data_IF_498297942727
#
_entry.id   IF_498297942727
#
_cell.length_a   1.000
_cell.length_b   1.000
_cell.length_c   1.000
_cell.angle_alpha   90.00
_cell.angle_beta   90.00
_cell.angle_gamma   90.00
#
_symmetry.space_group_name_H-M   'P 1'
#
loop_
_entity.id
_entity.type
_entity.pdbx_description
1 polymer ?
#
# COMPACT_ATOMS: atom_id res chain seq x y z
N UNK A 1 -25.03 -34.24 -7.87
CA UNK A 1 -24.63 -34.05 -6.67
C UNK A 1 -24.74 -32.63 -5.90
N UNK A 2 -25.39 -32.86 -5.09
CA UNK A 2 -26.29 -31.11 -4.22
C UNK A 2 -24.63 -30.52 -3.33
N UNK A 3 -24.15 -29.47 -3.72
CA UNK A 3 -23.51 -28.98 -2.60
C UNK A 3 -24.50 -28.66 -1.54
N UNK A 4 -23.58 -29.56 -0.63
CA UNK A 4 -24.33 -29.34 0.67
C UNK A 4 -24.08 -28.05 1.62
N UNK A 5 -25.21 -27.33 2.14
CA UNK A 5 -25.46 -25.89 2.52
C UNK A 5 -24.05 -25.41 3.32
N UNK A 6 -23.29 -26.12 4.14
CA UNK A 6 -22.21 -26.36 4.61
C UNK A 6 -21.17 -25.41 3.84
N UNK A 7 -20.82 -26.35 3.02
CA UNK A 7 -19.46 -26.26 1.65
C UNK A 7 -19.68 -24.69 1.09
N UNK A 8 -21.18 -24.11 0.79
CA UNK A 8 -21.62 -22.85 0.77
C UNK A 8 -21.55 -22.04 1.17
N UNK A 9 -21.37 -22.27 3.04
CA UNK A 9 -21.33 -20.88 3.80
C UNK A 9 -19.76 -20.82 3.83
N UNK A 10 -19.05 -21.83 4.12
CA UNK A 10 -17.36 -22.16 4.17
C UNK A 10 -16.58 -21.20 2.64
N UNK A 11 -17.15 -21.28 1.50
CA UNK A 11 -16.65 -20.94 0.72
C UNK A 11 -17.07 -19.04 0.53
N UNK A 12 -18.19 -18.86 0.89
CA UNK A 12 -18.28 -17.10 1.46
C UNK A 12 -17.38 -16.51 2.21
N UNK A 13 -17.59 -17.35 3.23
CA UNK A 13 -16.49 -16.72 4.17
C UNK A 13 -15.39 -16.99 3.96
N UNK A 14 -14.54 -17.83 3.17
CA UNK A 14 -13.22 -17.67 2.75
C UNK A 14 -13.05 -16.55 1.61
N UNK A 15 -14.36 -16.34 0.70
CA UNK A 15 -14.36 -15.12 -0.25
C UNK A 15 -14.38 -13.80 0.49
N UNK A 16 -14.80 -13.79 1.46
CA UNK A 16 -15.29 -12.76 2.10
C UNK A 16 -13.92 -12.03 2.80
N UNK A 17 -12.97 -13.24 3.30
CA UNK A 17 -11.79 -12.48 4.10
C UNK A 17 -10.69 -12.39 3.20
N UNK A 18 -10.48 -13.12 1.79
CA UNK A 18 -9.42 -12.64 0.84
C UNK A 18 -9.95 -11.22 0.08
N UNK A 19 -11.41 -10.96 0.22
CA UNK A 19 -11.66 -9.10 -0.24
C UNK A 19 -11.20 -8.36 0.53
N UNK A 20 -11.61 -8.86 2.26
CA UNK A 20 -11.10 -8.33 2.84
C UNK A 20 -9.55 -7.62 3.53
N UNK A 21 -8.95 -8.37 3.04
CA UNK A 21 -7.65 -8.54 3.02
C UNK A 21 -6.81 -7.50 2.23
N UNK A 22 -7.78 -7.75 0.43
CA UNK A 22 -7.20 -7.13 -0.51
C UNK A 22 -7.55 -5.51 -0.34
N UNK A 23 -8.75 -5.38 0.11
CA UNK A 23 -9.49 -3.90 0.24
C UNK A 23 -8.86 -3.46 1.51
N UNK A 24 -8.44 -3.79 2.23
CA UNK A 24 -7.12 -3.60 3.65
C UNK A 24 -5.74 -2.54 3.12
N UNK A 25 -5.38 -3.68 1.85
CA UNK A 25 -4.38 -3.78 1.08
C UNK A 25 -4.07 -2.36 0.33
N UNK A 26 -5.43 -2.18 -0.65
CA UNK A 26 -6.17 -1.21 -1.52
C UNK A 26 -6.19 0.20 -0.94
N UNK A 27 -6.29 0.16 0.03
CA UNK A 27 -6.80 0.84 1.32
C UNK A 27 -6.04 1.63 1.70
N UNK A 28 -4.93 1.12 2.36
CA UNK A 28 -3.24 1.63 2.42
C UNK A 28 -2.53 2.14 1.18
N UNK A 29 -2.69 1.87 -0.07
CA UNK A 29 -2.32 2.15 -1.13
C UNK A 29 -1.05 1.50 -1.60
N UNK A 30 -1.14 0.37 -0.65
CA UNK A 30 0.20 -0.71 -0.87
C UNK A 30 -0.20 -1.27 -2.05
N UNK A 31 0.35 -1.39 -3.07
CA UNK A 31 0.16 -2.64 -4.61
C UNK A 31 0.77 -3.37 -4.34
N UNK A 32 -0.63 -4.17 -4.17
CA UNK A 32 -0.59 -5.83 -4.34
C UNK A 32 0.14 -6.72 -5.18
N UNK A 33 0.13 -5.97 -6.13
CA UNK A 33 0.89 -6.44 -7.71
C UNK A 33 1.57 -5.94 -8.69
N UNK A 34 2.35 -4.51 -8.01
CA UNK A 34 3.39 -3.65 -8.65
C UNK A 34 4.62 -4.23 -7.88
N UNK A 35 5.55 -4.31 -8.49
CA UNK A 35 7.14 -4.28 -8.18
C UNK A 35 7.41 -2.48 -8.17
N UNK A 36 7.28 -1.91 -6.69
CA UNK A 36 7.53 -0.72 -6.88
C UNK A 36 8.76 -0.55 -6.02
N UNK A 37 9.79 0.02 -6.98
CA UNK A 37 10.99 0.16 -6.56
C UNK A 37 11.63 1.49 -5.99
N UNK A 38 11.84 1.19 -4.34
CA UNK A 38 11.62 2.00 -3.34
C UNK A 38 13.09 3.03 -3.44
N UNK A 39 13.40 3.98 -3.47
CA UNK A 39 14.58 4.74 -3.40
C UNK A 39 14.59 5.68 -2.27
N UNK A 40 15.49 5.89 -1.68
CA UNK A 40 16.28 6.91 -0.57
C UNK A 40 17.10 7.79 -1.00
N UNK A 41 16.50 8.89 -0.68
CA UNK A 41 17.48 10.61 -0.85
C UNK A 41 17.22 11.12 0.25
N UNK A 42 18.56 11.27 0.88
CA UNK A 42 19.22 12.53 2.15
C UNK A 42 18.99 13.96 1.47
N UNK A 43 17.82 14.24 2.22
CA UNK A 43 17.74 15.87 2.61
C UNK A 43 18.46 16.15 3.97
N UNK A 44 18.72 17.48 3.86
CA UNK A 44 19.81 18.44 5.44
C UNK A 44 18.21 19.18 5.53
N UNK A 45 16.61 19.19 4.94
CA UNK A 45 15.42 19.91 5.40
C UNK A 45 14.91 19.58 4.61
N UNK A 46 13.67 18.91 5.40
CA UNK A 46 11.98 18.89 4.13
C UNK A 46 11.41 19.40 4.99
N UNK A 47 10.96 20.33 4.54
CA UNK A 47 9.90 21.06 5.21
C UNK A 47 8.56 21.52 4.42
N UNK A 48 7.82 21.01 4.86
CA UNK A 48 6.45 20.16 4.81
C UNK A 48 6.31 18.93 4.02
N UNK A 49 7.46 18.33 4.12
CA UNK A 49 7.08 17.10 3.40
C UNK A 49 6.59 15.79 4.27
N UNK A 50 5.37 15.44 3.88
CA UNK A 50 4.62 14.25 4.62
C UNK A 50 4.21 13.10 4.02
N UNK A 51 4.13 12.25 4.64
CA UNK A 51 4.40 10.70 4.08
C UNK A 51 3.08 11.08 3.11
N UNK A 52 3.17 10.10 1.99
CA UNK A 52 1.78 10.21 0.81
C UNK A 52 1.85 10.87 0.34
N UNK A 53 3.15 12.31 0.16
CA UNK A 53 2.78 13.45 -1.07
C UNK A 53 3.45 13.13 -2.32
N UNK A 54 2.28 13.30 -3.34
CA UNK A 54 3.37 12.88 -4.30
C UNK A 54 4.77 13.07 -4.71
N UNK A 55 5.14 12.25 -5.43
CA UNK A 55 6.60 12.27 -5.95
C UNK A 55 6.22 12.86 -7.50
N UNK A 56 6.83 14.16 -7.75
CA UNK A 56 6.63 14.58 -9.18
C UNK A 56 8.06 14.88 -9.85
N UNK A 57 8.09 14.22 -11.35
CA UNK A 57 9.19 14.09 -12.24
C UNK A 57 8.44 15.39 -13.34
N UNK A 58 8.74 16.56 -13.76
CA UNK A 58 8.05 17.18 -15.08
C UNK A 58 6.85 17.38 -15.11
N UNK A 59 6.31 17.69 -13.66
CA UNK A 59 4.92 17.69 -13.35
C UNK A 59 4.00 16.42 -13.15
N UNK A 60 4.52 15.21 -13.62
CA UNK A 60 3.86 14.02 -13.91
C UNK A 60 4.12 13.49 -12.38
N UNK A 61 3.00 12.86 -11.87
CA UNK A 61 3.16 11.85 -10.73
C UNK A 61 3.66 10.82 -10.65
N UNK A 62 4.68 10.32 -10.54
CA UNK A 62 5.89 9.17 -11.01
C UNK A 62 5.53 7.76 -9.54
N UNK A 63 4.93 8.32 -8.07
CA UNK A 63 4.84 7.92 -7.23
C UNK A 63 4.71 8.88 -5.65
N UNK A 64 5.15 8.61 -4.65
CA UNK A 64 4.19 9.07 -3.53
C UNK A 64 5.77 8.66 -2.13
N UNK A 65 5.59 9.43 -1.54
CA UNK A 65 6.83 9.61 0.02
C UNK A 65 5.87 8.16 0.65
N UNK A 66 6.72 6.97 0.82
CA UNK A 66 6.57 6.14 1.88
C UNK A 66 6.75 6.43 2.95
N UNK A 67 8.09 6.53 3.64
CA UNK A 67 8.94 6.96 4.99
C UNK A 67 9.74 8.34 5.07
N UNK A 68 9.82 9.00 6.00
CA UNK A 68 10.90 9.21 6.57
C UNK A 68 11.14 9.54 7.46
N UNK A 69 12.28 9.05 7.92
CA UNK A 69 13.24 8.98 9.04
C UNK A 69 14.65 10.02 8.92
N UNK A 70 14.39 10.64 10.61
CA UNK A 70 15.27 11.24 10.59
C UNK A 70 17.09 10.85 11.12
N UNK A 71 17.68 11.07 10.34
CA UNK A 71 18.76 10.48 10.78
C UNK A 71 19.79 11.79 11.52
N UNK A 72 19.75 11.28 13.03
CA UNK A 72 20.27 11.70 14.15
C UNK A 72 21.56 11.17 14.25
N UNK A 73 22.71 11.45 13.35
CA UNK A 73 23.89 11.08 13.72
C UNK A 73 24.18 12.08 14.82
N UNK A 74 24.67 11.77 15.98
CA UNK A 74 25.33 12.18 17.39
C UNK A 74 26.96 12.84 16.93
#
# INVERSE_FOLDING_TARGET
MSISKETKVGILSAFAITVLVIGYNFMRGEDLFTSSNEYFGKYEQIEGLFKSNPVLINGYKVGSVTSIEMNRAT
#
